data_IF_250720383969
#
_entry.id   IF_250720383969
#
_cell.length_a   1.000
_cell.length_b   1.000
_cell.length_c   1.000
_cell.angle_alpha   90.00
_cell.angle_beta   90.00
_cell.angle_gamma   90.00
#
_symmetry.space_group_name_H-M   'P 1'
#
loop_
_entity.id
_entity.type
_entity.pdbx_description
1 polymer ?
#
# COMPACT_ATOMS: atom_id res chain seq x y z
N UNK A 1 9.70 -10.45 -5.87
CA UNK A 1 8.33 -10.06 -6.44
C UNK A 1 9.90 -9.10 -7.34
N UNK A 2 9.24 -9.28 -8.63
CA UNK A 2 9.46 -8.73 -9.79
C UNK A 2 8.35 -7.49 -10.42
N UNK A 3 9.07 -6.39 -9.19
CA UNK A 3 8.46 -5.29 -9.24
C UNK A 3 9.01 -4.22 -8.61
N UNK A 4 8.41 -2.68 -8.76
CA UNK A 4 9.11 -1.48 -8.48
C UNK A 4 8.61 -1.06 -6.96
N UNK A 5 9.90 -0.61 -6.60
CA UNK A 5 9.95 0.07 -4.96
C UNK A 5 10.11 1.31 -4.48
N UNK A 6 8.52 1.56 -4.59
CA UNK A 6 8.07 3.25 -4.08
C UNK A 6 9.12 3.47 -2.81
N UNK A 7 9.06 4.64 -2.59
CA UNK A 7 9.76 5.32 -2.04
C UNK A 7 8.46 6.36 -0.74
N UNK A 8 7.36 6.02 -0.37
CA UNK A 8 6.54 6.75 -0.01
C UNK A 8 6.82 7.18 1.51
N UNK A 9 6.89 8.80 1.27
CA UNK A 9 7.45 10.01 2.02
C UNK A 9 6.02 10.48 2.39
N UNK A 10 5.52 10.21 3.72
CA UNK A 10 4.29 10.80 4.49
C UNK A 10 4.30 12.37 4.21
N UNK A 11 3.45 13.05 3.97
CA UNK A 11 3.58 14.58 3.30
C UNK A 11 2.82 14.89 5.21
N UNK A 12 3.81 15.56 5.84
CA UNK A 12 3.48 15.93 7.33
C UNK A 12 2.21 17.19 7.44
N UNK A 13 1.91 17.89 6.80
CA UNK A 13 1.17 18.29 6.56
C UNK A 13 -0.48 18.17 5.96
N UNK A 14 -0.88 16.89 5.81
CA UNK A 14 -1.63 16.24 4.99
C UNK A 14 -2.88 15.18 6.21
N UNK A 15 -3.76 14.68 6.05
CA UNK A 15 -4.98 14.03 6.62
C UNK A 15 -3.71 13.13 7.29
N UNK A 16 -2.39 12.80 7.15
CA UNK A 16 -1.91 11.33 7.98
C UNK A 16 -2.11 10.09 7.20
N UNK A 17 -1.63 9.28 7.56
CA UNK A 17 -1.84 7.64 7.31
C UNK A 17 -1.99 6.58 8.60
N UNK A 18 -2.73 5.73 8.30
CA UNK A 18 -2.20 4.24 8.97
C UNK A 18 -1.41 3.48 8.04
N UNK A 19 -0.75 2.74 8.98
CA UNK A 19 0.47 1.86 7.98
C UNK A 19 0.01 0.36 8.00
N UNK A 20 -0.54 -0.84 7.32
CA UNK A 20 -0.70 -1.80 7.50
C UNK A 20 0.39 -2.52 6.87
N UNK A 21 1.34 -2.47 6.37
CA UNK A 21 2.82 -2.77 6.09
C UNK A 21 3.45 -2.06 5.16
N UNK A 22 4.51 -2.64 6.15
CA UNK A 22 6.09 -1.49 4.81
C UNK A 22 6.89 -2.17 4.64
N UNK A 23 7.95 -1.80 3.74
CA UNK A 23 8.92 -2.34 3.03
C UNK A 23 10.29 -1.94 3.34
N UNK A 24 11.43 -3.00 2.87
CA UNK A 24 12.82 -2.74 3.44
C UNK A 24 13.18 -3.52 2.56
N UNK A 25 14.94 -3.38 2.08
CA UNK A 25 15.57 -4.39 1.77
C UNK A 25 16.78 -4.37 3.03
N UNK A 26 17.06 -6.40 2.60
CA UNK A 26 17.92 -6.51 3.19
C UNK A 26 19.15 -5.81 3.92
N UNK A 27 19.04 -5.51 4.95
CA UNK A 27 20.31 -4.77 5.83
C UNK A 27 20.09 -3.29 5.81
N UNK A 28 19.10 -2.56 4.47
CA UNK A 28 18.84 -1.14 5.23
C UNK A 28 18.01 -0.90 6.54
N UNK A 29 18.14 0.01 7.33
CA UNK A 29 17.85 1.36 7.99
C UNK A 29 16.55 1.46 7.53
N UNK A 30 16.13 1.77 6.17
CA UNK A 30 15.16 2.87 5.41
C UNK A 30 13.73 1.62 5.49
N UNK A 31 13.00 2.43 5.86
CA UNK A 31 11.73 1.66 6.21
C UNK A 31 10.82 2.44 5.11
N UNK A 32 9.73 1.97 4.81
CA UNK A 32 9.00 2.51 3.73
C UNK A 32 6.98 2.35 3.75
N UNK A 33 6.21 3.02 3.82
CA UNK A 33 4.84 2.56 3.93
C UNK A 33 4.54 1.80 2.18
N UNK A 34 4.06 0.73 2.23
CA UNK A 34 3.74 -0.22 0.75
C UNK A 34 2.63 -0.67 0.73
N UNK A 35 1.83 -0.82 2.00
CA UNK A 35 0.26 -0.94 2.11
C UNK A 35 -0.53 0.03 3.17
N UNK A 36 -1.30 0.87 2.86
CA UNK A 36 -1.77 1.99 4.27
C UNK A 36 -2.94 2.80 3.69
N UNK A 37 -4.07 3.31 4.74
CA UNK A 37 -5.22 3.69 4.43
C UNK A 37 -4.75 5.70 5.21
N UNK A 38 -5.57 6.40 4.04
CA UNK A 38 -5.60 7.95 4.33
C UNK A 38 -6.53 8.09 5.67
N UNK A 39 -5.97 8.97 5.91
CA UNK A 39 -7.24 9.29 7.39
C UNK A 39 -8.10 10.51 7.24
N UNK A 40 -8.86 10.25 5.90
CA UNK A 40 -9.64 11.13 4.80
C UNK A 40 -10.97 11.19 6.13
N UNK A 41 -11.72 12.28 6.28
CA UNK A 41 -12.79 12.21 7.18
C UNK A 41 -13.96 11.88 6.24
N UNK A 42 -13.62 12.08 5.20
CA UNK A 42 -15.21 12.19 3.84
C UNK A 42 -15.11 10.84 2.95
N UNK A 43 -13.60 9.89 3.14
CA UNK A 43 -13.55 8.97 1.77
C UNK A 43 -12.69 7.94 2.61
N UNK A 44 -13.35 6.86 2.49
CA UNK A 44 -12.38 5.39 2.43
C UNK A 44 -11.27 4.98 1.65
N UNK A 45 -9.71 5.43 2.04
CA UNK A 45 -8.72 5.16 0.72
C UNK A 45 -7.68 4.46 1.18
N UNK A 46 -7.77 3.27 0.62
CA UNK A 46 -6.38 2.34 0.14
C UNK A 46 -5.45 2.46 -0.50
N UNK A 47 -4.09 2.40 -0.20
CA UNK A 47 -3.34 2.82 -0.83
C UNK A 47 -2.21 1.58 -0.63
N UNK A 48 -2.02 1.03 -2.21
CA UNK A 48 -1.04 -0.39 -2.11
C UNK A 48 -0.06 0.72 -3.26
N UNK A 49 1.30 0.31 -3.27
CA UNK A 49 2.23 0.47 -3.73
C UNK A 49 3.01 -0.17 -4.49
N UNK A 50 2.32 -1.26 -4.49
CA UNK A 50 2.71 -2.83 -5.44
C UNK A 50 2.01 -2.85 -6.59
N UNK A 51 2.43 -3.37 -7.36
CA UNK A 51 1.52 -3.57 -8.85
C UNK A 51 2.22 -3.22 -9.89
N UNK A 52 3.32 -2.27 -10.24
CA UNK A 52 4.03 -1.95 -11.16
C UNK A 52 4.16 -2.86 -12.41
N UNK A 53 4.65 -4.10 -12.38
CA UNK A 53 5.18 -5.02 -13.28
C UNK A 53 3.84 -5.56 -13.18
N UNK A 54 3.29 -6.28 -14.93
CA UNK A 54 2.02 -7.12 -15.07
C UNK A 54 2.56 -8.50 -14.53
N UNK A 55 3.60 -8.84 -14.04
CA UNK A 55 3.67 -10.39 -13.45
C UNK A 55 3.35 -10.49 -11.81
N UNK A 56 3.74 -9.03 -11.75
CA UNK A 56 2.98 -8.74 -10.27
C UNK A 56 1.09 -9.03 -10.02
N UNK A 57 0.39 -9.22 -10.96
CA UNK A 57 -0.85 -9.01 -10.93
C UNK A 57 -1.19 -10.31 -11.02
N UNK A 58 -0.52 -11.39 -11.17
CA UNK A 58 -0.33 -13.14 -11.47
C UNK A 58 -0.04 -13.67 -10.07
N UNK A 59 0.02 -12.78 -9.06
CA UNK A 59 0.74 -13.45 -7.72
C UNK A 59 -0.52 -13.23 -6.93
N UNK A 60 -0.92 -14.47 -6.03
CA UNK A 60 -1.99 -14.61 -5.40
C UNK A 60 -2.50 -13.91 -4.27
N UNK A 61 -1.41 -13.36 -3.87
CA UNK A 61 -1.49 -12.73 -2.58
C UNK A 61 -1.68 -11.35 -2.73
N UNK A 62 -0.65 -10.81 -4.13
CA UNK A 62 -1.48 -9.59 -4.28
C UNK A 62 -2.85 -9.02 -4.76
N UNK A 63 -3.17 -10.18 -5.76
CA UNK A 63 -4.62 -10.60 -6.13
C UNK A 63 -5.57 -10.65 -4.57
N UNK A 64 -5.44 -11.22 -3.36
CA UNK A 64 -5.97 -11.26 -2.17
C UNK A 64 -5.88 -9.62 -1.63
N UNK A 65 -4.87 -8.94 -1.23
CA UNK A 65 -4.91 -7.79 -0.95
C UNK A 65 -5.92 -6.79 -1.53
N UNK A 66 -5.84 -6.80 -3.72
CA UNK A 66 -6.85 -5.68 -3.99
C UNK A 66 -8.01 -6.16 -3.88
N UNK A 67 -8.28 -7.65 -3.70
CA UNK A 67 -9.87 -7.72 -3.36
C UNK A 67 -10.49 -7.52 -1.70
N UNK A 68 -9.00 -7.95 -0.47
CA UNK A 68 -9.71 -7.47 0.88
C UNK A 68 -9.42 -5.49 0.56
N UNK A 69 -9.05 -5.04 -0.26
CA UNK A 69 -8.92 -3.14 -0.36
C UNK A 69 -10.11 -2.85 -0.81
N UNK A 70 -10.29 -3.20 -1.79
CA UNK A 70 -11.83 -3.00 -2.14
C UNK A 70 -13.39 -3.21 -1.45
N UNK A 71 -13.19 -4.81 -0.86
CA UNK A 71 -14.22 -4.94 0.02
C UNK A 71 -14.05 -3.87 1.35
N UNK A 72 -12.76 -3.48 1.64
CA UNK A 72 -12.50 -2.54 2.64
C UNK A 72 -13.53 -1.23 2.91
N UNK A 73 -13.17 -0.59 1.18
CA UNK A 73 -13.39 1.00 0.89
C UNK A 73 -14.93 0.90 0.14
N UNK A 74 -15.06 -0.36 0.22
CA UNK A 74 -17.01 -0.36 -0.03
C UNK A 74 -17.31 -0.58 0.92
N UNK A 75 -17.18 -0.83 2.16
CA UNK A 75 -18.24 -1.20 3.42
C UNK A 75 -19.94 -1.32 2.64
N UNK A 76 -19.68 -2.90 2.28
CA UNK A 76 -20.71 -3.28 2.01
C UNK A 76 -20.95 -4.32 3.73
#
# INVERSE_FOLDING_TARGET
>A
LKDERYYYIVDPAGPGIEVLASNSVAGSDKIYPSVFIIKNPKARIAAIALGHDGESHNIPNYQMLLRNAVRWVARK
#
